data_IF_997729545994
#
_entry.id   IF_997729545994
#
_cell.length_a   1.000
_cell.length_b   1.000
_cell.length_c   1.000
_cell.angle_alpha   90.00
_cell.angle_beta   90.00
_cell.angle_gamma   90.00
#
_symmetry.space_group_name_H-M   'P 1'
#
loop_
_entity.id
_entity.type
_entity.pdbx_description
1 polymer ?
#
# COMPACT_ATOMS: atom_id res chain seq x y z
N UNK A 1 10.15 19.75 -15.08
CA UNK A 1 11.60 19.44 -14.93
C UNK A 1 12.19 19.78 -16.23
N UNK A 2 11.33 19.90 -17.72
CA UNK A 2 12.34 20.08 -19.05
C UNK A 2 12.39 21.83 -18.50
N UNK A 3 11.84 22.77 -18.31
CA UNK A 3 12.40 24.77 -17.64
C UNK A 3 13.10 24.56 -16.90
N UNK A 4 12.88 23.78 -15.84
CA UNK A 4 14.46 23.71 -14.83
C UNK A 4 15.67 23.19 -15.06
N UNK A 5 16.17 22.70 -16.33
CA UNK A 5 17.19 21.70 -16.84
C UNK A 5 17.42 23.18 -18.22
N UNK A 6 16.61 24.13 -18.46
CA UNK A 6 16.82 24.74 -19.77
C UNK A 6 18.12 25.90 -19.78
N UNK A 7 18.56 26.33 -18.34
CA UNK A 7 20.10 26.74 -18.32
C UNK A 7 21.46 26.05 -18.62
N UNK A 8 20.84 25.18 -18.86
CA UNK A 8 22.30 23.98 -19.28
C UNK A 8 22.37 23.63 -20.46
N UNK A 9 21.61 24.05 -21.38
CA UNK A 9 22.02 23.36 -22.64
C UNK A 9 21.94 22.56 -22.89
N UNK A 10 23.17 22.14 -23.87
CA UNK A 10 23.26 20.75 -24.17
C UNK A 10 23.57 19.84 -23.38
N UNK A 11 24.19 20.45 -22.29
CA UNK A 11 24.38 19.19 -21.05
C UNK A 11 23.33 18.77 -20.24
N UNK A 12 22.58 20.14 -19.99
CA UNK A 12 20.90 19.76 -19.54
C UNK A 12 20.00 18.33 -20.56
N UNK A 13 20.30 18.63 -21.70
CA UNK A 13 19.16 17.52 -22.62
C UNK A 13 19.72 16.03 -22.32
N UNK A 14 21.39 15.95 -22.10
CA UNK A 14 21.79 14.53 -21.80
C UNK A 14 21.78 14.04 -20.47
N UNK A 15 21.50 15.17 -19.47
CA UNK A 15 20.83 14.60 -18.39
C UNK A 15 19.14 14.71 -18.00
N UNK A 16 18.64 14.70 -19.29
CA UNK A 16 16.89 15.03 -19.27
C UNK A 16 16.73 13.36 -19.71
N UNK A 17 17.43 13.01 -20.35
CA UNK A 17 17.67 11.47 -21.61
C UNK A 17 17.90 10.43 -20.31
N UNK A 18 18.90 10.40 -19.49
CA UNK A 18 19.25 9.65 -18.57
C UNK A 18 18.10 9.74 -17.40
N UNK A 19 17.60 10.84 -16.94
CA UNK A 19 16.45 11.03 -16.08
C UNK A 19 15.22 10.47 -16.59
N UNK A 20 14.81 11.02 -18.28
CA UNK A 20 13.89 10.10 -18.79
C UNK A 20 14.03 8.32 -19.03
N UNK A 21 15.24 7.92 -19.00
CA UNK A 21 15.27 7.14 -18.58
C UNK A 21 15.36 5.89 -17.40
N UNK A 22 15.70 6.49 -16.54
CA UNK A 22 15.21 6.22 -15.13
C UNK A 22 14.20 6.15 -14.57
N UNK A 23 13.15 7.03 -14.89
CA UNK A 23 11.66 6.95 -14.40
C UNK A 23 11.08 5.78 -15.53
N UNK A 24 11.84 5.46 -17.04
CA UNK A 24 10.66 4.40 -17.32
C UNK A 24 11.32 3.45 -16.83
N UNK A 25 12.43 3.10 -16.40
CA UNK A 25 13.27 1.61 -15.38
C UNK A 25 12.21 1.62 -14.66
N UNK A 26 11.79 2.75 -13.63
CA UNK A 26 11.24 2.48 -12.11
C UNK A 26 9.89 2.07 -12.73
N UNK A 27 9.33 2.71 -13.67
CA UNK A 27 7.60 2.47 -14.34
C UNK A 27 8.14 1.22 -14.50
N UNK A 28 8.54 0.63 -15.38
CA UNK A 28 8.82 -0.95 -15.43
C UNK A 28 8.61 -1.98 -14.44
N UNK A 29 9.34 -1.44 -13.28
CA UNK A 29 9.03 -2.43 -11.99
C UNK A 29 7.94 -2.70 -11.43
N UNK A 30 7.24 -1.09 -11.02
CA UNK A 30 6.40 -1.21 -10.50
C UNK A 30 5.00 -1.54 -11.20
N UNK A 31 4.98 -1.62 -12.84
CA UNK A 31 3.98 -1.91 -13.49
C UNK A 31 3.91 -3.71 -13.12
N UNK A 32 5.48 -3.78 -13.62
CA UNK A 32 5.83 -5.65 -12.84
C UNK A 32 5.02 -6.16 -11.70
N UNK A 33 5.14 -5.38 -10.55
CA UNK A 33 4.54 -5.93 -9.55
C UNK A 33 3.47 -5.98 -9.09
N UNK A 34 2.55 -5.00 -9.90
CA UNK A 34 1.18 -4.65 -10.14
C UNK A 34 0.85 -5.76 -10.75
N UNK A 35 0.85 -6.16 -11.92
CA UNK A 35 0.61 -7.44 -12.50
C UNK A 35 0.70 -9.08 -12.12
N UNK A 36 2.02 -8.72 -11.26
CA UNK A 36 2.32 -10.30 -9.98
C UNK A 36 1.34 -10.59 -9.04
N UNK A 37 1.16 -9.05 -8.50
CA UNK A 37 -0.30 -9.22 -7.41
C UNK A 37 -1.56 -9.68 -7.77
N UNK A 38 -1.88 -8.63 -9.14
CA UNK A 38 -3.02 -9.32 -10.01
C UNK A 38 -3.57 -10.59 -10.06
N UNK A 39 -1.85 -11.38 -10.82
CA UNK A 39 -2.04 -12.87 -10.87
C UNK A 39 -2.38 -13.50 -9.95
N UNK A 40 -1.40 -12.88 -8.83
CA UNK A 40 -1.68 -14.04 -7.87
C UNK A 40 -3.15 -13.82 -6.70
N UNK A 41 -3.52 -12.98 -6.74
CA UNK A 41 -4.94 -12.24 -6.25
C UNK A 41 -6.50 -13.25 -5.68
N UNK A 42 -6.25 -13.68 -7.36
CA UNK A 42 -7.21 -14.93 -7.89
C UNK A 42 -6.48 -16.25 -8.85
N UNK A 43 -6.78 -17.44 -8.50
CA UNK A 43 -6.56 -18.40 -9.88
C UNK A 43 -7.12 -18.47 -10.57
N UNK A 44 -8.18 -17.64 -11.28
CA UNK A 44 -8.37 -17.23 -12.62
C UNK A 44 -7.79 -16.15 -12.91
N UNK A 45 -7.27 -15.36 -12.66
CA UNK A 45 -6.49 -14.17 -13.11
C UNK A 45 -4.57 -14.83 -13.37
N UNK A 46 -4.69 -15.82 -12.89
CA UNK A 46 -3.03 -16.86 -13.44
C UNK A 46 -3.11 -17.03 -15.25
N UNK A 47 -4.50 -17.20 -15.79
CA UNK A 47 -4.44 -17.84 -17.05
C UNK A 47 -4.55 -16.86 -17.97
N UNK A 48 -4.64 -15.51 -16.90
CA UNK A 48 -4.81 -14.52 -18.39
C UNK A 48 -3.65 -14.15 -18.85
N UNK A 49 -3.18 -13.23 -19.83
CA UNK A 49 -2.02 -12.97 -20.38
C UNK A 49 -1.44 -12.00 -19.79
N UNK A 50 -0.54 -11.64 -19.36
CA UNK A 50 0.42 -10.43 -18.31
C UNK A 50 0.22 -9.25 -19.05
N UNK A 51 0.04 -9.38 -20.15
CA UNK A 51 0.58 -8.02 -21.02
C UNK A 51 -1.27 -7.12 -20.90
N UNK A 52 -2.00 -7.91 -20.91
CA UNK A 52 -3.91 -7.55 -20.61
C UNK A 52 -3.91 -6.75 -19.04
N UNK A 53 -3.38 -7.51 -17.89
CA UNK A 53 -3.41 -6.34 -17.19
C UNK A 53 -2.30 -5.46 -17.10
N UNK A 54 -1.22 -5.27 -17.69
CA UNK A 54 -0.43 -3.80 -17.68
C UNK A 54 -0.87 -2.91 -18.56
N UNK A 55 -1.63 -3.22 -19.26
CA UNK A 55 -2.61 -2.72 -20.35
C UNK A 55 -3.73 -1.85 -20.15
N UNK A 56 -4.29 -2.43 -19.12
CA UNK A 56 -5.39 -2.12 -18.02
C UNK A 56 -4.98 -1.09 -17.06
N UNK A 57 -3.76 -1.46 -15.96
CA UNK A 57 -3.09 -0.44 -15.35
C UNK A 57 -2.63 0.97 -16.16
N UNK A 58 -2.25 0.67 -17.07
CA UNK A 58 -1.89 1.91 -17.60
C UNK A 58 -2.86 2.44 -18.45
N UNK A 59 -3.78 1.59 -18.82
CA UNK A 59 -4.99 2.70 -19.18
C UNK A 59 -5.88 3.45 -17.96
N UNK A 60 -5.36 2.92 -16.40
CA UNK A 60 -6.13 3.92 -15.75
C UNK A 60 -4.59 4.94 -15.45
N UNK A 61 -3.84 4.42 -15.55
CA UNK A 61 -2.97 5.24 -14.73
C UNK A 61 -2.27 6.89 -15.60
N UNK A 62 -3.22 6.92 -16.99
CA UNK A 62 -2.93 7.87 -17.98
C UNK A 62 -4.00 8.87 -17.58
N UNK A 63 -4.74 8.61 -17.12
CA UNK A 63 -6.12 9.93 -17.03
C UNK A 63 -5.75 9.89 -15.75
N UNK A 64 -5.25 9.30 -14.53
CA UNK A 64 -4.73 9.92 -13.22
C UNK A 64 -4.44 10.80 -13.13
N UNK A 65 -2.89 10.13 -14.02
CA UNK A 65 -1.73 11.37 -14.17
C UNK A 65 -2.06 12.37 -14.82
N UNK A 66 -2.85 12.87 -15.91
CA UNK A 66 -3.08 14.01 -16.06
C UNK A 66 -3.70 14.95 -15.31
N UNK A 67 -4.76 14.38 -15.01
CA UNK A 67 -5.64 14.98 -13.27
C UNK A 67 -4.70 15.54 -12.40
N UNK A 68 -3.69 14.60 -11.73
CA UNK A 68 -2.57 14.62 -10.97
C UNK A 68 -1.74 15.96 -11.23
N UNK A 69 -1.42 15.86 -12.49
CA UNK A 69 -0.49 16.79 -12.91
C UNK A 69 -1.20 18.69 -13.26
N UNK A 70 -2.64 18.45 -13.36
CA UNK A 70 -3.36 19.58 -13.30
C UNK A 70 -2.96 20.69 -11.99
N UNK A 71 -3.29 19.47 -11.02
CA UNK A 71 -2.97 19.83 -9.04
C UNK A 71 -1.92 19.31 -8.51
N UNK A 72 -0.51 19.17 -9.07
CA UNK A 72 0.77 18.72 -8.83
C UNK A 72 0.90 18.61 -7.07
N UNK A 73 0.76 19.51 -6.82
CA UNK A 73 1.32 19.40 -5.17
C UNK A 73 0.06 18.90 -4.28
N UNK A 74 -1.27 19.26 -4.28
CA UNK A 74 -2.60 18.86 -3.60
C UNK A 74 -2.12 17.22 -4.10
N UNK A 75 -2.23 16.81 -5.03
CA UNK A 75 -2.22 15.11 -5.39
C UNK A 75 -1.17 14.32 -4.88
N UNK A 76 -0.31 15.25 -4.79
CA UNK A 76 1.31 14.67 -4.38
C UNK A 76 1.08 14.28 -2.91
N UNK A 77 0.64 15.87 -2.11
CA UNK A 77 0.29 15.21 -0.76
C UNK A 77 -0.82 14.44 -0.68
N UNK A 78 -2.17 14.45 -1.16
CA UNK A 78 -2.97 13.39 -0.61
C UNK A 78 -2.32 12.14 -1.03
N UNK A 79 -1.79 11.96 -2.20
CA UNK A 79 -0.99 10.61 -2.78
C UNK A 79 -0.19 10.08 -1.56
N UNK A 80 0.59 11.04 -0.87
CA UNK A 80 1.69 10.59 -0.01
C UNK A 80 1.05 10.26 1.21
N UNK A 81 0.04 11.01 2.26
CA UNK A 81 -0.99 10.54 2.97
C UNK A 81 -1.19 9.44 2.97
N UNK A 82 -2.05 9.29 1.79
CA UNK A 82 -2.75 7.96 1.88
C UNK A 82 -1.98 6.40 1.62
N UNK A 83 -0.95 6.69 1.24
CA UNK A 83 0.24 5.28 1.10
C UNK A 83 0.68 5.64 2.63
N UNK A 84 1.36 6.85 3.34
CA UNK A 84 1.48 6.41 4.79
C UNK A 84 0.74 6.47 5.66
N UNK A 85 -0.72 6.54 6.11
CA UNK A 85 -2.19 5.68 6.56
C UNK A 85 -2.01 4.31 6.25
N UNK A 86 -1.28 3.73 4.97
CA UNK A 86 -1.57 2.24 4.88
C UNK A 86 -0.81 1.73 5.26
N UNK A 87 0.69 2.02 4.82
CA UNK A 87 1.65 1.24 5.25
C UNK A 87 1.61 1.16 6.57
N UNK A 88 1.81 2.00 7.62
CA UNK A 88 0.81 2.08 9.05
C UNK A 88 -0.22 1.06 9.60
N UNK A 89 -1.14 0.80 8.86
CA UNK A 89 -1.62 0.02 9.42
C UNK A 89 -0.93 -1.42 8.53
N UNK A 90 -0.28 -1.81 7.65
CA UNK A 90 0.46 -2.84 7.30
C UNK A 90 1.72 -3.07 8.78
N UNK A 91 2.25 -2.00 8.77
CA UNK A 91 3.37 -2.66 9.60
C UNK A 91 2.88 -3.21 11.01
N UNK A 92 1.77 -2.36 11.03
CA UNK A 92 1.21 -2.59 12.73
C UNK A 92 1.02 -4.12 12.56
N UNK A 93 0.03 -5.02 11.90
CA UNK A 93 -0.26 -6.07 11.54
C UNK A 93 1.00 -7.22 11.21
N UNK A 94 1.91 -6.96 10.55
CA UNK A 94 2.99 -7.34 10.77
C UNK A 94 3.93 -7.38 12.12
N UNK A 95 4.43 -6.24 12.59
CA UNK A 95 4.81 -6.08 13.82
C UNK A 95 4.09 -7.45 14.80
N UNK A 96 2.62 -6.94 14.70
CA UNK A 96 2.15 -7.90 16.17
C UNK A 96 2.41 -9.77 15.39
N UNK A 97 1.90 -9.38 14.58
CA UNK A 97 1.89 -10.98 14.00
C UNK A 97 3.63 -11.84 14.43
N UNK A 98 4.24 -10.93 14.23
CA UNK A 98 5.94 -11.48 14.41
C UNK A 98 6.01 -11.47 15.93
N UNK A 99 5.39 -10.62 16.45
CA UNK A 99 5.99 -10.16 17.89
C UNK A 99 5.28 -11.03 18.91
N UNK A 100 3.68 -10.90 18.57
CA UNK A 100 2.78 -11.46 19.70
C UNK A 100 2.54 -12.77 19.04
N UNK A 101 2.23 -13.22 17.84
CA UNK A 101 1.51 -14.38 17.84
C UNK A 101 2.79 -15.82 17.28
N UNK A 102 3.54 -15.43 16.66
CA UNK A 102 5.05 -15.90 16.29
C UNK A 102 6.28 -16.07 17.22
N UNK A 103 6.39 -15.20 18.39
CA UNK A 103 7.31 -14.89 19.22
C UNK A 103 8.95 -14.75 18.51
N UNK A 104 8.73 -14.36 17.60
CA UNK A 104 9.80 -14.03 16.55
C UNK A 104 10.74 -15.38 16.24
N UNK A 105 10.22 -16.37 16.45
CA UNK A 105 10.49 -17.72 15.57
C UNK A 105 9.73 -17.85 14.16
N UNK A 106 10.73 -17.65 12.78
CA UNK A 106 10.74 -17.54 11.86
C UNK A 106 10.81 -19.28 11.40
N UNK A 107 10.80 -20.14 12.23
CA UNK A 107 10.69 -21.37 11.44
C UNK A 107 9.31 -21.89 11.83
N UNK A 108 8.23 -20.98 12.07
CA UNK A 108 6.85 -21.45 12.05
C UNK A 108 6.37 -21.30 10.38
N UNK A 109 7.50 -20.72 9.60
CA UNK A 109 6.91 -20.53 8.03
C UNK A 109 7.79 -22.17 7.04
N UNK A 110 6.29 -22.50 7.50
CA UNK A 110 6.17 -23.86 6.44
C UNK A 110 6.24 -23.14 4.77
N UNK A 111 6.90 -23.50 4.19
CA UNK A 111 7.44 -23.15 2.48
C UNK A 111 6.25 -24.33 1.97
N UNK A 112 5.99 -24.87 2.11
CA UNK A 112 5.18 -26.61 1.60
C UNK A 112 4.13 -25.91 1.92
N UNK A 113 3.11 -24.86 2.84
CA UNK A 113 1.81 -24.57 2.78
C UNK A 113 1.78 -23.44 2.41
N UNK A 114 2.61 -22.99 1.02
CA UNK A 114 2.52 -21.45 1.11
C UNK A 114 1.14 -21.20 -0.24
N UNK A 115 0.97 -22.58 -1.01
CA UNK A 115 -0.49 -22.76 -1.95
C UNK A 115 -1.32 -23.17 -1.61
N UNK A 116 -1.61 -23.50 -0.32
CA UNK A 116 -2.57 -24.32 0.78
C UNK A 116 -3.89 -23.24 1.35
N UNK A 117 -4.42 -22.54 0.19
CA UNK A 117 -5.85 -21.25 0.92
C UNK A 117 -6.36 -22.39 1.93
N UNK A 118 -6.44 -23.63 2.04
CA UNK A 118 -7.25 -24.10 3.43
C UNK A 118 -6.37 -24.32 5.04
N UNK A 119 -5.06 -24.30 5.26
CA UNK A 119 -4.13 -24.73 5.83
C UNK A 119 -3.39 -22.82 5.93
N UNK A 120 -3.90 -21.81 5.24
CA UNK A 120 -3.36 -20.58 5.49
C UNK A 120 -4.27 -19.59 6.89
N UNK A 121 -4.34 -19.01 7.48
CA UNK A 121 -4.71 -17.93 8.14
C UNK A 121 -5.68 -17.43 7.43
N UNK A 122 -6.85 -16.89 7.18
CA UNK A 122 -8.05 -16.76 6.46
C UNK A 122 -7.62 -15.39 5.95
N UNK A 123 -6.95 -14.35 6.61
CA UNK A 123 -6.70 -12.69 6.70
C UNK A 123 -7.37 -12.00 6.67
N UNK A 124 -9.02 -13.02 7.38
CA UNK A 124 -10.21 -12.09 7.90
C UNK A 124 -9.87 -11.25 8.75
N UNK A 125 -9.34 -11.91 9.79
CA UNK A 125 -8.97 -10.37 11.24
C UNK A 125 -7.99 -9.67 10.68
N UNK A 126 -6.83 -9.91 9.43
CA UNK A 126 -6.23 -8.42 9.18
C UNK A 126 -6.91 -7.87 8.24
N UNK A 127 -7.55 -8.17 7.64
CA UNK A 127 -8.59 -7.16 6.50
C UNK A 127 -9.94 -6.49 7.38
N UNK A 128 -10.41 -6.84 8.62
CA UNK A 128 -10.86 -6.40 9.45
C UNK A 128 -10.71 -5.46 10.40
N UNK A 129 -9.43 -5.91 10.90
CA UNK A 129 -8.85 -4.78 11.79
C UNK A 129 -8.31 -3.15 10.72
N UNK A 130 -7.66 -3.65 9.78
CA UNK A 130 -7.87 -2.52 9.13
C UNK A 130 -8.98 -1.78 8.43
N UNK A 131 -10.24 -2.79 8.45
CA UNK A 131 -11.29 -1.77 8.28
C UNK A 131 -12.11 -1.15 9.38
N UNK A 132 -11.36 -1.91 10.51
CA UNK A 132 -12.06 -0.93 11.90
C UNK A 132 -11.05 0.10 12.05
N UNK A 133 -9.59 0.55 11.73
CA UNK A 133 -8.93 1.07 11.84
C UNK A 133 -9.54 2.54 10.65
N UNK A 134 -10.23 2.08 9.77
CA UNK A 134 -10.34 3.14 8.68
C UNK A 134 -11.43 3.93 10.16
N UNK A 135 -12.22 3.65 10.71
CA UNK A 135 -13.03 4.36 11.63
C UNK A 135 -12.33 5.51 12.35
N UNK A 136 -11.67 5.46 12.85
CA UNK A 136 -10.19 6.34 13.24
C UNK A 136 -9.81 7.00 12.75
N UNK A 137 -9.20 6.44 11.75
CA UNK A 137 -8.05 6.96 10.96
C UNK A 137 -8.97 8.32 9.71
N UNK A 138 -10.30 8.08 9.03
CA UNK A 138 -11.02 9.08 9.09
C UNK A 138 -11.20 10.34 9.75
N UNK A 139 -11.42 10.18 10.97
CA UNK A 139 -11.74 11.36 11.51
C UNK A 139 -10.35 12.39 12.43
N UNK A 140 -9.21 11.73 11.97
CA UNK A 140 -7.66 12.10 12.59
C UNK A 140 -6.93 12.26 11.24
N UNK A 141 -7.28 12.37 9.96
CA UNK A 141 -6.52 12.79 8.72
C UNK A 141 -6.75 14.19 8.69
N UNK A 142 -5.62 14.96 8.42
CA UNK A 142 -5.60 16.22 8.25
C UNK A 142 -4.94 16.91 6.98
N UNK A 143 -5.62 16.07 5.96
CA UNK A 143 -5.07 16.35 4.30
C UNK A 143 -5.69 17.33 3.32
N UNK A 144 -5.25 18.16 2.30
CA UNK A 144 -6.05 19.01 1.70
C UNK A 144 -7.43 18.50 1.23
N UNK A 145 -7.30 17.05 0.46
CA UNK A 145 -8.49 16.62 0.49
C UNK A 145 -9.98 16.70 1.54
N UNK A 146 -9.46 16.04 2.60
CA UNK A 146 -10.24 15.82 3.52
C UNK A 146 -9.26 15.89 5.04
N UNK A 147 -9.93 16.96 6.30
CA UNK A 147 -9.66 17.37 7.81
C UNK A 147 -10.61 16.96 8.37
N UNK A 148 -10.54 15.77 8.81
CA UNK A 148 -11.52 15.46 10.25
C UNK A 148 -11.53 15.93 11.39
N UNK A 149 -12.38 16.15 12.48
CA UNK A 149 -12.52 17.07 13.45
C UNK A 149 -11.59 16.84 14.55
N UNK A 150 -10.53 16.14 14.42
CA UNK A 150 -9.44 15.35 15.29
C UNK A 150 -8.55 16.47 14.81
N UNK A 151 -8.30 15.78 13.55
CA UNK A 151 -7.47 16.57 12.49
C UNK A 151 -7.12 17.92 12.59
N UNK A 152 -8.32 18.89 12.45
CA UNK A 152 -8.40 20.05 12.41
C UNK A 152 -7.91 21.00 14.12
N UNK A 153 -8.16 20.13 15.15
CA UNK A 153 -7.37 20.72 16.21
C UNK A 153 -5.60 20.36 16.89
N UNK A 154 -5.45 19.26 16.00
CA UNK A 154 -4.33 18.62 16.66
C UNK A 154 -2.94 18.37 15.67
N UNK A 155 -4.06 18.34 14.02
CA UNK A 155 -2.58 17.73 12.85
C UNK A 155 -2.90 17.04 12.54
N UNK A 156 -1.98 16.20 11.83
CA UNK A 156 -2.71 15.24 10.89
C UNK A 156 -1.79 13.70 11.92
N UNK A 157 -2.50 13.04 12.46
CA UNK A 157 -2.50 11.98 13.04
C UNK A 157 -2.77 10.97 12.28
N UNK A 158 -2.75 10.58 10.95
CA UNK A 158 -3.33 9.61 10.20
C UNK A 158 -2.67 8.31 10.25
N UNK A 159 -1.12 8.56 10.20
CA UNK A 159 -0.19 7.53 10.42
C UNK A 159 -0.24 6.75 12.30
N UNK A 160 -0.36 7.54 12.86
CA UNK A 160 0.08 7.14 14.54
C UNK A 160 -1.49 6.48 15.10
N UNK A 161 -2.47 6.97 14.28
CA UNK A 161 -3.91 6.74 14.64
C UNK A 161 -4.56 5.47 14.04
N UNK A 162 -3.80 4.98 13.25
CA UNK A 162 -3.58 3.65 12.17
C UNK A 162 -2.68 3.12 12.43
N UNK A 163 -1.42 3.48 13.00
CA UNK A 163 -0.76 2.26 13.97
C UNK A 163 -1.46 2.14 14.98
N UNK A 164 -1.69 2.37 15.79
CA UNK A 164 -2.35 2.55 17.40
C UNK A 164 -3.67 1.67 17.22
N UNK A 165 -4.10 2.01 16.62
CA UNK A 165 -5.72 1.27 16.38
C UNK A 165 -5.77 -0.19 15.67
N UNK A 166 -5.06 0.04 14.83
CA UNK A 166 -4.96 -1.25 13.99
C UNK A 166 -4.09 -2.26 14.81
N UNK A 167 -3.19 -2.09 15.44
CA UNK A 167 -2.83 -3.32 16.66
C UNK A 167 -3.46 -3.21 17.54
N UNK A 168 -4.52 -2.12 18.23
CA UNK A 168 -5.34 -2.37 19.62
C UNK A 168 -6.57 -3.21 18.68
N UNK A 169 -7.17 -3.30 17.94
CA UNK A 169 -8.26 -3.91 16.97
C UNK A 169 -7.82 -5.17 16.61
N UNK A 170 -6.58 -5.55 15.89
CA UNK A 170 -5.72 -6.52 15.35
C UNK A 170 -5.44 -7.74 16.57
N UNK A 171 -5.38 -7.41 17.90
CA UNK A 171 -5.38 -8.17 18.80
C UNK A 171 -6.20 -9.25 18.87
N UNK A 172 -7.04 -8.79 19.60
CA UNK A 172 -8.46 -9.33 19.76
C UNK A 172 -9.21 -10.20 18.86
N UNK A 173 -9.16 -9.74 17.77
CA UNK A 173 -9.76 -10.13 16.60
C UNK A 173 -8.60 -11.15 16.12
N UNK A 174 -7.30 -11.25 16.03
CA UNK A 174 -6.85 -12.31 15.96
C UNK A 174 -6.40 -13.29 17.01
N UNK A 175 -7.21 -13.43 18.41
CA UNK A 175 -7.49 -14.21 19.34
C UNK A 175 -8.30 -14.95 19.31
N UNK A 176 -9.39 -13.99 18.27
CA UNK A 176 -10.95 -14.56 18.14
C UNK A 176 -10.61 -15.74 17.17
N UNK A 177 -9.95 -15.35 15.86
CA UNK A 177 -9.42 -16.15 14.67
C UNK A 177 -8.31 -17.27 15.18
N UNK A 178 -7.92 -17.33 16.35
CA UNK A 178 -7.48 -18.53 16.53
C UNK A 178 -7.84 -19.79 17.28
N UNK A 179 -9.13 -18.99 18.23
CA UNK A 179 -9.71 -19.96 18.98
C UNK A 179 -10.81 -20.83 18.31
N UNK A 180 -11.30 -19.85 16.74
CA UNK A 180 -12.22 -20.65 15.95
C UNK A 180 -11.45 -21.56 14.73
N UNK A 181 -10.43 -21.68 14.64
CA UNK A 181 -9.41 -22.22 13.41
C UNK A 181 -8.94 -22.84 14.20
N UNK A 182 -8.38 -22.62 15.46
CA UNK A 182 -7.55 -24.12 15.71
C UNK A 182 -5.98 -24.11 15.38
N UNK A 183 -5.63 -23.26 14.56
CA UNK A 183 -4.32 -23.51 13.92
C UNK A 183 -3.98 -21.70 13.76
N UNK A 184 -2.48 -21.92 13.97
CA UNK A 184 -1.71 -20.30 13.91
C UNK A 184 -1.54 -20.16 12.39
#
# INVERSE_FOLDING_TARGET
MAEMLAPAGGFGKFVLVVLALSVVGNMVLSNYSVALCLQMLVPVFAKVPRFLFIVATLANMIPMSIYAAAKWEESLVNFLSVIGYWAGCFDAIIIEELIVFRNMDYRSYDPEIWNQSRRLPTGLAAIGASLVSLGLVVPSIDTPWFTGPIGERIGDLGFESAFVVTGMAYYPLRTLELRVMGHV
#
